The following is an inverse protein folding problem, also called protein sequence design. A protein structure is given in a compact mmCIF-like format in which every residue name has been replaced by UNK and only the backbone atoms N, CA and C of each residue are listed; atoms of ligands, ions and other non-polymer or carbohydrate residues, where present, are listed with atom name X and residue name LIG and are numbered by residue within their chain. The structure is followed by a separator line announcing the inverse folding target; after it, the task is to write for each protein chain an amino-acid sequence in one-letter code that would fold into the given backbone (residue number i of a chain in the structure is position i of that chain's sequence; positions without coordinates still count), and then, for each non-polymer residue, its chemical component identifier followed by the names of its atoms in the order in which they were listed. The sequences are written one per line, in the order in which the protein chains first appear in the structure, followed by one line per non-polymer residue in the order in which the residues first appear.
data_IF_628146891840
#
_entry.id   IF_628146891840
#
_cell.length_a   1.000
_cell.length_b   1.000
_cell.length_c   1.000
_cell.angle_alpha   90.00
_cell.angle_beta   90.00
_cell.angle_gamma   90.00
#
_symmetry.space_group_name_H-M   'P 1'
#
loop_
_entity.id
_entity.type
_entity.pdbx_description
1 polymer ?
#
# COMPACT_ATOMS: atom_id res chain seq x y z
N UNK A 1 -5.80 -11.65 -2.74
CA UNK A 1 -6.84 -11.06 -3.18
C UNK A 1 -6.16 -10.38 -4.83
N UNK A 2 -7.09 -10.02 -5.91
CA UNK A 2 -6.94 -9.17 -6.85
C UNK A 2 -8.13 -8.03 -7.59
N UNK A 3 -7.69 -6.92 -7.02
CA UNK A 3 -8.00 -5.96 -7.47
C UNK A 3 -8.09 -5.21 -8.87
N UNK A 4 -8.78 -5.30 -9.72
CA UNK A 4 -8.14 -5.23 -11.15
C UNK A 4 -9.56 -4.44 -11.92
N UNK A 5 -8.78 -3.40 -12.77
CA UNK A 5 -9.56 -2.03 -13.36
C UNK A 5 -10.96 -1.33 -12.42
N UNK A 6 -10.90 -1.68 -11.74
CA UNK A 6 -11.31 -0.82 -10.52
C UNK A 6 -11.45 0.61 -11.13
N UNK A 7 -12.32 1.43 -11.38
CA UNK A 7 -12.53 2.94 -12.06
C UNK A 7 -12.55 3.89 -10.50
N UNK A 8 -13.54 2.60 -9.46
CA UNK A 8 -14.21 3.33 -8.43
C UNK A 8 -13.62 3.74 -7.47
N UNK A 9 -12.30 3.15 -6.83
CA UNK A 9 -11.62 3.13 -5.99
C UNK A 9 -10.45 3.91 -5.76
N UNK A 10 -10.84 4.55 -4.84
CA UNK A 10 -10.02 6.26 -5.00
C UNK A 10 -8.96 5.52 -3.91
N UNK A 11 -9.27 5.35 -2.98
CA UNK A 11 -8.70 4.90 -2.03
C UNK A 11 -8.87 3.62 -1.30
N UNK A 12 -7.53 2.62 -0.61
CA UNK A 12 -7.97 1.95 0.12
C UNK A 12 -8.78 1.77 1.17
N UNK A 13 -8.82 2.77 1.95
CA UNK A 13 -9.68 2.83 3.10
C UNK A 13 -11.03 2.77 2.41
N UNK A 14 -11.82 3.17 1.51
CA UNK A 14 -13.22 2.60 1.35
C UNK A 14 -13.38 1.18 1.46
N UNK A 15 -12.48 0.21 1.52
CA UNK A 15 -12.67 -1.36 1.45
C UNK A 15 -11.64 -1.56 2.82
N UNK A 16 -11.25 -0.79 3.42
CA UNK A 16 -10.65 -1.00 4.66
C UNK A 16 -11.74 -2.35 5.55
N UNK A 17 -12.74 -2.01 6.09
CA UNK A 17 -13.53 -2.95 6.74
C UNK A 17 -13.51 -4.09 6.09
N UNK A 18 -13.57 -4.62 4.36
CA UNK A 18 -13.09 -5.86 4.34
C UNK A 18 -11.55 -6.39 4.33
N UNK A 19 -10.38 -5.37 4.06
CA UNK A 19 -9.02 -5.91 4.65
C UNK A 19 -9.12 -6.48 6.38
N UNK A 20 -9.74 -5.20 7.18
CA UNK A 20 -9.92 -5.64 8.53
C UNK A 20 -10.29 -7.56 9.00
N UNK A 21 -11.41 -7.27 7.92
CA UNK A 21 -12.20 -8.97 8.27
C UNK A 21 -11.19 -10.06 7.39
N UNK A 22 -9.85 -9.82 6.97
CA UNK A 22 -8.82 -10.72 6.34
C UNK A 22 -7.75 -10.30 6.42
N UNK A 23 -7.49 -10.04 7.79
CA UNK A 23 -6.04 -9.34 8.21
C UNK A 23 -5.17 -10.11 8.29
N UNK A 24 -5.64 -11.27 8.52
CA UNK A 24 -4.46 -12.00 9.50
C UNK A 24 -4.99 -13.56 8.90
N UNK A 25 -5.58 -13.87 7.37
CA UNK A 25 -5.38 -14.48 6.36
C UNK A 25 -5.06 -14.53 4.82
N UNK A 26 -4.80 -13.03 4.75
CA UNK A 26 -5.01 -12.46 3.34
C UNK A 26 -3.11 -12.37 3.00
N UNK A 27 -3.03 -13.20 2.84
CA UNK A 27 -1.10 -13.41 2.14
C UNK A 27 -0.54 -12.73 0.79
N UNK A 28 -1.49 -12.65 -0.03
CA UNK A 28 -0.93 -11.94 -1.30
C UNK A 28 -2.47 -10.94 -2.30
N UNK A 29 -1.67 -9.64 -2.28
CA UNK A 29 -2.81 -8.40 -2.78
C UNK A 29 -2.34 -8.33 -4.20
N UNK A 30 -3.24 -8.38 -5.19
CA UNK A 30 -2.22 -7.66 -6.62
C UNK A 30 -3.75 -6.80 -6.65
N UNK A 31 -2.75 -5.12 -7.39
CA UNK A 31 -3.95 -4.37 -7.26
C UNK A 31 -3.39 -3.59 -8.79
N UNK A 32 -4.19 -4.31 -10.03
CA UNK A 32 -3.97 -3.92 -11.48
C UNK A 32 -4.67 -2.86 -12.16
N UNK A 33 -4.43 -1.96 -13.04
CA UNK A 33 -5.32 -0.83 -13.59
C UNK A 33 -6.62 -0.01 -12.85
N UNK A 34 -5.93 -0.23 -11.86
CA UNK A 34 -7.15 1.12 -10.65
C UNK A 34 -6.74 2.32 -10.31
N UNK A 35 -6.63 3.18 -12.11
CA UNK A 35 -6.60 4.29 -12.46
C UNK A 35 -6.64 5.42 -11.56
N UNK A 36 -7.86 5.46 -10.31
CA UNK A 36 -8.15 6.57 -9.75
C UNK A 36 -7.73 6.72 -8.59
N UNK A 37 -7.06 5.02 -8.27
CA UNK A 37 -6.42 4.74 -6.98
C UNK A 37 -5.21 5.29 -6.54
N UNK A 38 -5.26 6.76 -5.75
CA UNK A 38 -4.83 7.82 -4.97
C UNK A 38 -3.57 7.31 -4.32
N UNK A 39 -4.30 6.37 -2.93
CA UNK A 39 -3.36 6.01 -1.78
C UNK A 39 -3.67 4.47 -1.91
N UNK A 40 -3.16 4.01 -0.95
CA UNK A 40 -3.07 2.40 -0.42
C UNK A 40 -3.11 2.93 0.92
N UNK A 41 -2.81 3.89 1.51
CA UNK A 41 -2.74 3.82 3.60
C UNK A 41 -4.34 4.24 3.68
N UNK A 42 -4.26 3.37 4.78
CA UNK A 42 -5.77 3.02 5.65
C UNK A 42 -6.02 1.30 5.37
N UNK A 43 -6.07 0.88 4.44
CA UNK A 43 -6.44 -0.38 3.67
C UNK A 43 -5.23 -1.28 4.35
N UNK A 44 -4.27 -1.38 3.66
CA UNK A 44 -2.81 -2.40 3.93
C UNK A 44 -2.52 -1.89 4.95
N UNK A 45 -2.62 -1.81 6.09
CA UNK A 45 -2.13 -1.41 7.53
C UNK A 45 -2.58 -2.43 8.01
N UNK A 46 -3.54 -3.08 7.75
CA UNK A 46 -4.03 -3.93 8.64
C UNK A 46 -4.01 -5.09 8.11
N UNK A 47 -2.99 -5.95 6.81
CA UNK A 47 -2.81 -6.81 6.51
C UNK A 47 -1.53 -7.43 6.99
N UNK A 48 -1.60 -7.77 8.27
CA UNK A 48 -0.44 -8.00 9.09
C UNK A 48 0.01 -9.71 8.93
N UNK A 49 -0.90 -10.27 7.71
CA UNK A 49 -0.54 -11.68 7.20
C UNK A 49 -0.16 -11.53 5.88
N UNK A 50 0.14 -10.17 5.17
CA UNK A 50 0.27 -10.12 3.73
C UNK A 50 2.23 -10.14 3.41
N UNK A 51 2.23 -11.02 2.48
CA UNK A 51 3.37 -12.22 1.91
C UNK A 51 3.67 -11.27 0.51
N UNK A 52 2.97 -11.08 -0.07
CA UNK A 52 2.97 -10.29 -1.06
C UNK A 52 1.79 -9.44 -1.39
N UNK A 53 2.25 -8.15 -2.20
CA UNK A 53 2.04 -7.18 -2.90
C UNK A 53 2.05 -6.21 -4.28
N UNK A 54 1.36 -6.83 -5.16
CA UNK A 54 1.51 -6.38 -6.57
C UNK A 54 1.03 -4.93 -6.45
N UNK A 55 1.48 -3.68 -7.18
CA UNK A 55 1.05 -2.56 -7.73
C UNK A 55 1.12 -2.49 -9.16
N UNK A 56 0.09 -2.67 -9.90
CA UNK A 56 0.87 -2.74 -11.95
C UNK A 56 -0.39 -1.42 -12.17
N UNK A 57 0.14 -0.86 -13.11
CA UNK A 57 -0.26 0.21 -13.99
C UNK A 57 -1.39 1.20 -13.32
N UNK A 58 -1.07 2.04 -11.95
CA UNK A 58 -1.74 2.94 -11.23
C UNK A 58 -1.14 4.31 -11.64
N UNK A 59 -2.26 4.78 -12.50
CA UNK A 59 -2.00 6.18 -12.69
C UNK A 59 -1.86 7.58 -11.91
N UNK A 60 -2.87 7.37 -10.56
CA UNK A 60 -3.15 8.12 -9.84
C UNK A 60 -2.51 8.28 -8.65
N UNK A 61 -1.82 7.11 -8.15
CA UNK A 61 -1.29 6.27 -6.88
C UNK A 61 -0.25 7.07 -6.97
N UNK A 62 -0.13 7.83 -5.80
CA UNK A 62 0.65 8.28 -4.96
C UNK A 62 1.40 8.04 -3.21
N UNK A 63 2.46 7.91 -3.13
CA UNK A 63 3.26 7.75 -1.98
C UNK A 63 3.70 8.61 -1.08
N UNK A 64 2.59 9.52 -0.92
CA UNK A 64 2.40 10.84 0.10
C UNK A 64 3.76 10.56 0.82
N UNK A 65 4.49 11.46 1.23
CA UNK A 65 5.82 11.13 2.66
C UNK A 65 5.93 13.02 3.09
N UNK A 66 4.83 13.40 2.58
CA UNK A 66 5.17 14.90 2.99
C UNK A 66 4.15 15.63 3.35
N UNK A 67 3.85 15.82 4.78
CA UNK A 67 3.38 17.12 5.45
C UNK A 67 2.28 17.53 4.75
N UNK A 68 1.28 16.99 5.34
CA UNK A 68 -0.01 17.71 5.84
C UNK A 68 0.46 18.66 6.72
N UNK A 69 0.28 20.25 7.13
CA UNK A 69 0.18 20.77 7.75
C UNK A 69 -0.90 20.63 8.60
N UNK A 70 -1.22 19.49 9.52
CA UNK A 70 -2.05 19.42 10.58
C UNK A 70 -0.99 19.62 11.45
N UNK A 71 -1.73 20.85 12.36
CA UNK A 71 -1.43 21.07 13.45
C UNK A 71 -2.38 19.89 14.48
N UNK A 72 -1.94 19.00 14.91
CA UNK A 72 -2.57 17.29 15.13
C UNK A 72 -1.36 16.53 15.69
N UNK A 73 -1.43 16.17 16.81
CA UNK A 73 -0.07 14.94 17.82
C UNK A 73 -0.79 13.77 16.80
N UNK A 74 0.00 13.83 16.02
CA UNK A 74 0.14 12.14 15.55
C UNK A 74 1.76 11.81 14.63
N UNK A 75 2.68 11.49 15.69
CA UNK A 75 3.93 10.76 14.61
C UNK A 75 4.13 9.77 14.33
N UNK A 76 2.87 9.16 13.94
CA UNK A 76 3.11 7.78 13.47
C UNK A 76 2.65 7.42 12.05
N UNK A 77 3.15 8.65 11.06
CA UNK A 77 3.27 8.83 10.09
C UNK A 77 3.96 8.55 9.00
N UNK A 78 5.17 8.31 9.66
CA UNK A 78 6.88 8.55 8.75
C UNK A 78 6.92 7.12 8.84
N UNK A 79 6.13 6.39 7.74
CA UNK A 79 6.57 4.44 7.04
C UNK A 79 5.24 4.11 7.17
N UNK A 80 3.70 5.04 7.07
CA UNK A 80 2.60 4.08 6.72
C UNK A 80 2.59 3.65 4.97
N UNK A 81 1.81 2.98 4.78
CA UNK A 81 1.66 1.78 5.23
C UNK A 81 2.73 0.36 5.91
N UNK A 82 3.95 0.55 5.49
CA UNK A 82 4.90 -0.49 5.38
C UNK A 82 5.30 -0.89 6.31
N UNK A 83 5.94 -0.11 7.63
CA UNK A 83 5.42 -0.43 8.77
C UNK A 83 4.73 -1.80 9.25
N UNK A 84 3.65 -1.96 9.27
CA UNK A 84 3.20 -2.86 9.52
C UNK A 84 2.87 -4.14 8.94
N UNK A 85 3.58 -3.92 7.58
CA UNK A 85 4.10 -5.12 6.74
C UNK A 85 5.24 -5.35 6.87
N UNK A 86 6.19 -4.66 7.64
CA UNK A 86 7.28 -4.84 7.92
C UNK A 86 8.64 -6.11 7.98
N UNK A 87 7.17 -7.25 8.84
CA UNK A 87 7.65 -8.39 9.29
C UNK A 87 7.16 -9.53 8.61
N UNK A 88 6.35 -9.43 7.20
CA UNK A 88 5.19 -10.30 7.06
C UNK A 88 5.80 -10.08 5.23
N UNK A 89 6.03 -9.09 4.75
CA UNK A 89 6.07 -8.39 3.32
C UNK A 89 7.43 -9.37 2.94
N UNK A 90 7.54 -9.95 2.04
CA UNK A 90 8.63 -10.88 1.60
C UNK A 90 8.70 -10.34 -0.02
N UNK A 91 7.66 -10.11 -1.08
CA UNK A 91 7.49 -9.53 -2.44
C UNK A 91 6.38 -8.35 -2.09
N UNK A 92 7.43 -7.37 -2.92
CA UNK A 92 6.74 -6.30 -3.42
C UNK A 92 6.72 -5.85 -5.03
N UNK A 93 6.41 -5.90 -5.79
CA UNK A 93 6.18 -5.82 -7.28
C UNK A 93 5.58 -4.64 -7.38
N UNK A 94 6.06 -3.05 -7.85
CA UNK A 94 5.86 -1.65 -8.70
C UNK A 94 5.98 -1.64 -10.23
N UNK A 95 5.24 -1.77 -10.91
CA UNK A 95 5.33 -1.54 -12.31
C UNK A 95 3.72 -0.92 -12.38
N UNK A 96 5.10 0.19 -13.99
CA UNK A 96 4.26 0.97 -14.25
C UNK A 96 3.16 2.10 -13.67
N UNK A 97 4.22 2.66 -12.58
CA UNK A 97 3.02 3.68 -11.74
C UNK A 97 3.76 5.38 -12.49
N UNK A 98 3.66 5.43 -12.99
CA UNK A 98 3.87 7.08 -13.54
C UNK A 98 3.78 7.98 -12.40
N UNK A 99 3.36 8.14 -11.66
CA UNK A 99 3.61 8.96 -10.55
C UNK A 99 4.61 8.42 -9.71
N UNK A 100 5.01 7.68 -9.73
CA UNK A 100 6.06 7.36 -8.87
C UNK A 100 7.57 8.08 -9.10
N UNK A 101 7.64 8.84 -8.90
CA UNK A 101 9.24 9.54 -9.50
C UNK A 101 10.31 8.98 -8.17
N UNK A 102 10.11 8.44 -7.22
CA UNK A 102 11.28 7.95 -6.10
C UNK A 102 10.59 6.81 -5.70
N UNK A 103 10.67 5.49 -5.32
CA UNK A 103 10.40 4.88 -4.27
C UNK A 103 10.42 5.17 -2.92
N UNK A 104 8.96 4.97 -2.50
CA UNK A 104 8.72 5.88 -0.63
C UNK A 104 9.79 5.29 0.23
N UNK A 105 10.57 6.22 0.94
CA UNK A 105 11.35 5.96 2.65
C UNK A 105 10.37 4.92 3.17
N UNK A 106 9.36 4.44 3.40
CA UNK A 106 8.72 3.79 4.17
C UNK A 106 9.12 2.77 3.89
N UNK A 107 9.09 2.15 2.06
CA UNK A 107 9.82 0.53 1.89
C UNK A 107 11.40 0.40 2.55
N UNK A 108 12.12 1.29 3.22
CA UNK A 108 13.26 0.70 3.91
C UNK A 108 12.69 0.47 5.25
N UNK A 109 11.26 -0.14 6.01
CA UNK A 109 11.09 -0.67 7.24
C UNK A 109 10.83 -2.00 6.60
N UNK A 110 10.25 -2.67 5.47
CA UNK A 110 10.32 -3.97 5.40
C UNK A 110 11.40 -4.28 5.51
N UNK A 111 11.68 -5.30 6.63
CA UNK A 111 13.02 -5.67 6.84
C UNK A 111 12.94 -7.30 6.57
N UNK A 112 11.75 -7.66 6.22
CA UNK A 112 11.55 -9.67 5.80
C UNK A 112 11.36 -9.18 4.43
N UNK A 113 11.50 -8.03 3.36
CA UNK A 113 11.69 -7.93 2.24
C UNK A 113 12.58 -9.25 1.65
N UNK A 114 12.15 -9.98 0.30
CA UNK A 114 12.67 -10.60 -0.19
C UNK A 114 13.36 -10.17 -1.52
N UNK A 115 11.74 -9.74 -2.34
CA UNK A 115 11.98 -9.20 -3.83
C UNK A 115 11.21 -8.25 -4.09
N UNK A 116 11.92 -7.25 -4.53
CA UNK A 116 11.63 -6.12 -4.80
C UNK A 116 11.83 -6.00 -6.41
N UNK A 117 10.66 -5.86 -6.99
CA UNK A 117 10.15 -5.64 -8.50
C UNK A 117 9.85 -4.20 -9.44
#
# INVERSE_FOLDING_TARGET
LKISDDSKVESLSEIEEAFRSCSSSLQSLEIVRCNQLRSVSGGLQHLTALESLELMDLRELRFDETEGEEEGEEEDHKGMPWRRLAQCLHSLTLCALPKLDDLPQGICYLTALQFLT
#
